data_IF_112086633181
#
_entry.id   IF_112086633181
#
_cell.length_a   1.000
_cell.length_b   1.000
_cell.length_c   1.000
_cell.angle_alpha   90.00
_cell.angle_beta   90.00
_cell.angle_gamma   90.00
#
_symmetry.space_group_name_H-M   'P 1'
#
loop_
_entity.id
_entity.type
_entity.pdbx_description
1 polymer ?
#
# COMPACT_ATOMS: atom_id res chain seq x y z
N UNK A 1 22.35 10.24 40.13
CA UNK A 1 21.77 10.26 38.46
C UNK A 1 20.92 9.03 37.99
N UNK A 2 19.42 8.61 37.87
CA UNK A 2 18.76 8.03 38.02
C UNK A 2 18.54 7.96 36.51
N UNK A 3 18.87 7.07 35.60
CA UNK A 3 19.02 6.59 34.19
C UNK A 3 17.53 6.19 33.77
N UNK A 4 16.90 6.88 33.04
CA UNK A 4 15.69 6.05 32.76
C UNK A 4 15.35 5.78 31.54
N UNK A 5 14.82 4.06 31.26
CA UNK A 5 14.87 3.24 30.72
C UNK A 5 13.75 3.75 29.90
N UNK A 6 13.53 4.23 28.96
CA UNK A 6 12.02 4.38 27.81
C UNK A 6 12.07 3.37 27.44
N UNK A 7 10.90 2.36 28.09
CA UNK A 7 10.26 1.11 27.90
C UNK A 7 9.59 1.72 26.28
N UNK A 8 9.71 1.55 25.08
CA UNK A 8 8.72 1.81 24.39
C UNK A 8 8.00 0.87 24.00
N UNK A 9 6.86 1.38 24.08
CA UNK A 9 5.42 0.51 24.12
C UNK A 9 4.84 0.19 22.61
N UNK A 10 5.42 -1.36 22.28
CA UNK A 10 5.22 -1.78 21.00
C UNK A 10 3.44 -1.44 20.24
N UNK A 11 2.90 -1.54 21.49
CA UNK A 11 1.31 -1.29 21.18
C UNK A 11 1.06 0.22 20.13
N UNK A 12 1.43 1.03 20.73
CA UNK A 12 0.94 1.87 19.83
C UNK A 12 1.84 2.31 18.65
N UNK A 13 2.64 2.08 18.24
CA UNK A 13 3.90 1.98 16.81
C UNK A 13 2.89 0.89 16.20
N UNK A 14 2.31 0.07 16.13
CA UNK A 14 1.37 -0.99 15.23
C UNK A 14 0.27 -0.55 14.64
N UNK A 15 -0.48 0.59 16.24
CA UNK A 15 -2.33 0.90 15.82
C UNK A 15 -1.86 2.18 14.78
N UNK A 16 -0.39 2.87 15.01
CA UNK A 16 -0.12 4.11 14.13
C UNK A 16 0.03 3.66 12.20
N UNK A 17 1.13 2.61 12.71
CA UNK A 17 1.23 1.96 11.35
C UNK A 17 0.25 0.97 10.63
N UNK A 18 -0.95 0.19 11.20
CA UNK A 18 -2.10 0.21 10.68
C UNK A 18 -2.95 1.47 10.13
N UNK A 19 -2.78 2.28 10.96
CA UNK A 19 -4.29 3.66 10.10
C UNK A 19 -3.64 3.79 9.15
N UNK A 20 -2.15 4.30 9.08
CA UNK A 20 -1.33 4.46 7.67
C UNK A 20 -1.82 3.61 6.78
N UNK A 21 -1.91 2.86 6.76
CA UNK A 21 -1.66 1.51 5.91
C UNK A 21 -3.05 1.95 5.45
N UNK A 22 -3.59 1.58 6.23
CA UNK A 22 -5.56 1.19 5.91
C UNK A 22 -6.25 2.72 5.15
N UNK A 23 -5.26 3.94 5.33
CA UNK A 23 -5.43 5.37 4.78
C UNK A 23 -4.63 5.04 3.47
N UNK A 24 -3.64 4.85 3.21
CA UNK A 24 -3.39 4.58 1.88
C UNK A 24 -3.87 3.50 0.92
N UNK A 25 -4.29 2.16 1.21
CA UNK A 25 -5.25 1.42 0.64
C UNK A 25 -6.29 2.20 -0.20
N UNK A 26 -7.42 3.14 0.93
CA UNK A 26 -8.55 3.45 0.88
C UNK A 26 -8.18 4.81 -0.10
N UNK A 27 -7.09 5.08 -0.16
CA UNK A 27 -6.83 6.27 -1.46
C UNK A 27 -6.44 5.74 -2.42
N UNK A 28 -5.99 4.51 -2.69
CA UNK A 28 -5.69 3.92 -4.01
C UNK A 28 -6.77 3.38 -4.05
N UNK A 29 -8.12 2.51 -3.48
CA UNK A 29 -8.84 2.71 -4.25
C UNK A 29 -9.95 3.76 -4.52
N UNK A 30 -9.83 4.74 -4.35
CA UNK A 30 -10.86 6.21 -4.37
C UNK A 30 -9.74 6.88 -5.77
N UNK A 31 -8.68 6.94 -5.86
CA UNK A 31 -7.90 7.73 -6.63
C UNK A 31 -6.89 6.85 -7.57
N UNK A 32 -6.76 5.60 -7.43
CA UNK A 32 -6.12 4.55 -8.61
C UNK A 32 -6.20 4.72 -9.62
N UNK A 33 -5.53 4.12 -10.57
CA UNK A 33 -5.82 4.03 -11.74
C UNK A 33 -6.35 1.90 -11.73
N UNK A 34 -7.72 2.12 -11.81
CA UNK A 34 -8.52 0.78 -12.44
C UNK A 34 -7.67 0.67 -13.78
N UNK A 35 -7.13 -0.98 -12.86
CA UNK A 35 -6.27 -1.79 -13.83
C UNK A 35 -7.16 -3.27 -14.33
N UNK A 36 -8.04 -3.87 -15.08
CA UNK A 36 -8.81 -4.40 -15.13
C UNK A 36 -7.98 -6.12 -15.19
N UNK A 37 -7.96 -7.19 -14.38
CA UNK A 37 -7.60 -8.55 -14.33
C UNK A 37 -8.57 -9.18 -15.32
N UNK A 38 -8.00 -10.54 -16.05
CA UNK A 38 -8.44 -11.30 -16.84
C UNK A 38 -9.06 -12.46 -15.16
N UNK A 39 -8.17 -12.45 -14.05
CA UNK A 39 -8.30 -13.34 -13.09
C UNK A 39 -9.60 -12.72 -12.44
N UNK A 40 -9.38 -13.42 -10.97
CA UNK A 40 -10.33 -13.40 -10.22
C UNK A 40 -10.23 -11.93 -8.81
N UNK A 41 -9.35 -10.91 -9.31
CA UNK A 41 -9.20 -9.77 -8.60
C UNK A 41 -8.95 -8.59 -9.71
N UNK A 42 -9.11 -7.44 -9.31
CA UNK A 42 -8.55 -6.04 -9.81
C UNK A 42 -7.81 -5.53 -9.60
N UNK A 43 -7.20 -4.77 -9.71
CA UNK A 43 -6.03 -3.73 -9.50
C UNK A 43 -6.03 -2.57 -9.25
N UNK A 44 -5.69 -1.46 -8.19
CA UNK A 44 -6.19 -0.09 -8.46
C UNK A 44 -4.38 0.06 -7.98
N UNK A 45 -3.93 1.06 -9.13
CA UNK A 45 -2.29 1.29 -8.67
C UNK A 45 -2.23 2.95 -8.86
N UNK A 46 -2.02 3.15 -7.80
CA UNK A 46 -1.60 4.66 -7.38
C UNK A 46 -0.52 5.32 -6.67
N UNK A 47 0.00 6.05 -6.88
CA UNK A 47 1.14 6.50 -6.74
C UNK A 47 0.87 7.57 -5.67
N UNK A 48 1.26 7.70 -4.00
CA UNK A 48 0.85 8.10 -2.77
C UNK A 48 1.44 9.77 -2.90
N UNK A 49 2.49 9.68 -3.57
CA UNK A 49 3.86 10.87 -3.74
C UNK A 49 4.52 10.86 -2.20
N UNK A 50 4.71 10.38 -0.92
CA UNK A 50 5.46 9.64 -0.07
C UNK A 50 5.74 7.95 -0.23
N UNK A 51 6.47 8.48 0.88
CA UNK A 51 7.14 6.80 1.08
C UNK A 51 6.20 5.87 2.10
N UNK A 52 5.48 5.13 1.65
CA UNK A 52 4.72 4.12 2.54
C UNK A 52 5.06 2.80 2.48
N UNK A 53 6.26 2.24 2.59
CA UNK A 53 6.89 0.99 2.94
C UNK A 53 8.36 1.15 2.35
N UNK A 54 8.00 -0.23 2.30
CA UNK A 54 9.08 -0.80 1.29
C UNK A 54 9.05 -1.80 0.32
N UNK A 55 9.54 -2.23 -0.94
CA UNK A 55 9.42 -3.50 -1.82
C UNK A 55 11.14 -3.63 -1.99
N UNK A 56 11.12 -4.89 -2.21
CA UNK A 56 12.10 -5.51 -1.83
C UNK A 56 13.26 -5.04 -1.29
N UNK A 57 13.36 -4.54 0.33
CA UNK A 57 14.40 -3.53 0.60
C UNK A 57 14.53 -2.42 0.36
N UNK A 58 13.74 -1.56 -1.03
CA UNK A 58 13.70 -0.42 -1.34
C UNK A 58 12.45 0.48 -0.71
N UNK A 59 12.69 1.86 -0.66
CA UNK A 59 11.61 2.49 -0.26
C UNK A 59 10.74 2.54 -1.56
N UNK A 60 9.71 2.63 -0.97
CA UNK A 60 8.54 3.13 -2.31
C UNK A 60 7.34 3.86 -1.64
N UNK A 61 7.17 4.45 -2.97
CA UNK A 61 5.38 5.60 -2.87
C UNK A 61 4.57 4.66 -3.51
N UNK A 62 4.87 3.88 -4.27
CA UNK A 62 4.20 3.39 -5.48
C UNK A 62 2.99 2.09 -4.60
N UNK A 63 1.97 1.70 -4.70
CA UNK A 63 0.69 1.06 -4.36
C UNK A 63 -0.11 0.00 -5.39
N UNK A 64 -0.59 -0.92 -5.18
CA UNK A 64 -1.27 -1.90 -5.55
C UNK A 64 -2.09 -2.11 -4.67
N UNK A 65 -3.36 -1.83 -4.50
CA UNK A 65 -4.38 -2.87 -4.40
C UNK A 65 -5.01 -3.39 -5.10
N UNK A 66 -5.06 -4.66 -4.50
CA UNK A 66 -5.64 -5.88 -5.29
C UNK A 66 -7.29 -5.88 -4.22
N UNK A 67 -8.47 -6.40 -5.46
CA UNK A 67 -9.70 -6.35 -4.85
C UNK A 67 -10.07 -7.63 -5.88
N UNK A 68 -10.71 -8.20 -4.73
CA UNK A 68 -11.43 -9.52 -5.09
C UNK A 68 -12.42 -9.42 -5.93
N UNK A 69 -13.01 -10.03 -6.98
CA UNK A 69 -14.00 -9.61 -7.48
C UNK A 69 -15.14 -10.07 -6.61
N UNK A 70 -15.26 -11.76 -6.66
CA UNK A 70 -16.05 -12.17 -5.47
C UNK A 70 -16.66 -11.69 -4.29
N UNK A 71 -15.79 -11.12 -3.89
CA UNK A 71 -16.10 -10.83 -1.92
C UNK A 71 -15.50 -9.26 -1.69
N UNK A 72 -15.24 -8.66 -2.82
CA UNK A 72 -14.87 -7.20 -2.61
C UNK A 72 -13.74 -6.84 -0.99
N UNK A 73 -13.45 -8.27 -1.09
CA UNK A 73 -12.21 -7.68 -0.05
C UNK A 73 -10.90 -6.98 -0.76
N UNK A 74 -9.84 -6.52 0.09
CA UNK A 74 -9.14 -6.02 -0.74
C UNK A 74 -7.84 -5.32 0.25
N UNK A 75 -6.55 -6.09 -0.80
CA UNK A 75 -5.47 -5.67 -0.15
C UNK A 75 -4.26 -4.45 -0.69
N UNK A 76 -3.42 -4.22 0.12
CA UNK A 76 -2.24 -3.35 -0.28
C UNK A 76 -1.36 -4.14 -0.26
N UNK A 77 -0.54 -3.66 -1.62
CA UNK A 77 0.78 -4.09 -1.50
C UNK A 77 1.40 -3.21 -2.22
N UNK A 78 2.88 -1.94 -1.74
CA UNK A 78 3.97 -1.32 -2.10
C UNK A 78 4.63 -2.22 -2.80
N UNK A 79 4.22 -1.85 -4.37
CA UNK A 79 4.93 -2.39 -5.54
C UNK A 79 6.52 -1.26 -5.74
N UNK A 80 7.17 -1.67 -6.75
CA UNK A 80 8.28 -1.02 -7.20
C UNK A 80 7.65 0.11 -8.79
N UNK A 81 8.10 0.99 -8.76
CA UNK A 81 8.11 2.24 -9.71
C UNK A 81 8.37 1.22 -11.04
N UNK A 82 8.52 0.05 -10.91
CA UNK A 82 8.97 -0.54 -12.29
C UNK A 82 7.49 -1.03 -12.55
N UNK A 83 7.08 -1.66 -11.57
CA UNK A 83 5.79 -2.35 -12.02
C UNK A 83 4.42 -1.30 -12.07
N UNK A 84 4.35 0.06 -11.14
CA UNK A 84 3.98 1.20 -11.34
C UNK A 84 3.89 1.37 -12.53
N UNK A 85 4.45 1.90 -13.40
CA UNK A 85 4.56 2.10 -14.78
C UNK A 85 4.19 0.96 -15.18
N UNK A 86 4.63 -0.17 -15.63
CA UNK A 86 4.16 -1.76 -16.04
C UNK A 86 2.84 -1.69 -16.13
N UNK A 87 2.22 -1.63 -14.94
CA UNK A 87 0.89 -1.41 -14.85
C UNK A 87 0.35 -0.35 -15.57
N UNK A 88 0.49 0.99 -15.69
CA UNK A 88 -0.49 1.85 -16.39
C UNK A 88 0.31 2.07 -17.90
N UNK A 89 1.21 1.43 -18.18
CA UNK A 89 0.91 1.50 -19.50
C UNK A 89 -0.28 0.37 -20.08
N UNK A 90 -0.10 -0.56 -19.40
CA UNK A 90 -1.17 -1.99 -19.94
C UNK A 90 -2.69 -1.40 -20.21
N UNK A 91 -2.95 -0.44 -18.93
CA UNK A 91 -4.01 0.31 -18.98
C UNK A 91 -4.73 1.10 -20.70
N UNK A 92 -3.71 1.77 -20.80
CA UNK A 92 -3.79 2.61 -22.19
C UNK A 92 -3.94 1.69 -23.64
#
# INVERSE_FOLDING_TARGET
MSVSIIYFNNNLYIEYTTKFRNKIEKEALQKGTHSPQSGGSDYYIYDSGINIGYNNGKPTQYMRVEVTKSTNEFHGHPISAQDYYGYLKKVK
#
